data_IF_124558528081
#
_entry.id   IF_124558528081
#
_cell.length_a   1.000
_cell.length_b   1.000
_cell.length_c   1.000
_cell.angle_alpha   90.00
_cell.angle_beta   90.00
_cell.angle_gamma   90.00
#
_symmetry.space_group_name_H-M   'P 1'
#
loop_
_entity.id
_entity.type
_entity.pdbx_description
1 polymer ?
#
# COMPACT_ATOMS: atom_id res chain seq x y z
N UNK A 1 15.94 8.99 2.73
CA UNK A 1 14.53 8.74 2.59
C UNK A 1 13.62 10.68 2.69
N UNK A 2 12.70 10.64 2.16
CA UNK A 2 12.07 11.82 2.37
C UNK A 2 11.46 11.55 3.61
N UNK A 3 11.33 12.69 4.41
CA UNK A 3 10.19 11.77 5.85
C UNK A 3 8.45 12.49 5.28
N UNK A 4 7.66 11.23 5.59
CA UNK A 4 6.46 11.14 5.31
C UNK A 4 5.79 12.25 6.24
N UNK A 5 4.63 12.90 5.82
CA UNK A 5 3.97 13.84 6.34
C UNK A 5 2.99 13.21 6.94
N UNK A 6 2.69 14.06 8.29
CA UNK A 6 1.65 13.09 9.14
C UNK A 6 0.12 12.88 8.49
N UNK A 7 -0.40 13.23 7.73
CA UNK A 7 -1.56 13.33 6.30
C UNK A 7 -1.01 12.15 5.47
N UNK A 8 -0.10 11.90 4.96
CA UNK A 8 0.35 10.94 4.50
C UNK A 8 0.23 9.77 5.07
N UNK A 9 1.24 9.38 6.60
CA UNK A 9 0.37 8.60 7.30
C UNK A 9 -0.85 8.35 7.62
N UNK A 10 -1.04 8.97 8.11
CA UNK A 10 -3.02 9.01 8.59
C UNK A 10 -4.04 8.20 6.84
N UNK A 11 -3.81 8.78 5.76
CA UNK A 11 -4.39 8.27 4.85
C UNK A 11 -3.57 6.96 4.10
N UNK A 12 -2.61 6.53 4.63
CA UNK A 12 -2.53 5.08 4.39
C UNK A 12 -2.99 4.23 5.29
N UNK A 13 -2.62 4.45 6.70
CA UNK A 13 -3.76 3.76 7.81
C UNK A 13 -4.93 3.80 7.44
N UNK A 14 -6.13 4.68 7.35
CA UNK A 14 -7.20 4.80 6.55
C UNK A 14 -7.46 3.76 5.12
N UNK A 15 -6.36 3.58 4.39
CA UNK A 15 -6.41 2.61 3.17
C UNK A 15 -6.30 1.26 3.78
N UNK A 16 -5.31 1.34 4.66
CA UNK A 16 -4.99 -0.24 4.94
C UNK A 16 -6.28 -0.45 5.82
N UNK A 17 -7.46 -0.06 6.77
CA UNK A 17 -8.16 -0.52 7.05
C UNK A 17 -8.95 -0.82 6.07
N UNK A 18 -9.41 0.27 4.99
CA UNK A 18 -10.27 -0.19 4.27
C UNK A 18 -10.39 -1.19 3.38
N UNK A 19 -9.32 -1.64 2.94
CA UNK A 19 -8.49 -2.63 2.18
C UNK A 19 -8.59 -3.90 3.17
N UNK A 20 -8.46 -3.92 5.09
CA UNK A 20 -8.99 -5.28 5.46
C UNK A 20 -10.74 -5.14 5.67
N UNK A 21 -11.35 -4.58 5.69
CA UNK A 21 -12.75 -4.20 5.91
C UNK A 21 -13.65 -4.59 4.23
N UNK A 22 -13.05 -4.06 3.24
CA UNK A 22 -13.72 -4.54 1.87
C UNK A 22 -13.56 -6.00 1.88
N UNK A 23 -14.31 -6.16 1.20
CA UNK A 23 -14.69 -8.16 0.63
C UNK A 23 -14.71 -8.01 -1.03
N UNK A 24 -14.59 -6.89 -1.58
CA UNK A 24 -15.07 -6.42 -3.30
C UNK A 24 -13.63 -6.39 -3.39
N UNK A 25 -13.25 -7.32 -4.68
CA UNK A 25 -11.86 -7.42 -5.30
C UNK A 25 -11.38 -5.98 -6.01
N UNK A 26 -12.58 -4.95 -6.58
CA UNK A 26 -12.16 -3.95 -7.50
C UNK A 26 -12.31 -3.05 -6.33
N UNK A 27 -13.42 -3.07 -5.62
CA UNK A 27 -12.51 -2.05 -4.77
C UNK A 27 -11.42 -2.06 -3.58
N UNK A 28 -10.49 -3.26 -3.36
CA UNK A 28 -9.74 -3.43 -2.77
C UNK A 28 -8.91 -2.81 -4.03
N UNK A 29 -9.13 -3.37 -5.00
CA UNK A 29 -8.02 -2.89 -6.22
C UNK A 29 -7.89 -1.68 -6.02
N UNK A 30 -8.57 -0.47 -6.15
CA UNK A 30 -8.66 0.73 -6.08
C UNK A 30 -8.02 1.07 -5.27
N UNK A 31 -8.10 1.42 -3.74
CA UNK A 31 -7.80 1.28 -2.74
C UNK A 31 -6.23 0.74 -3.05
N UNK A 32 -5.85 0.09 -2.78
CA UNK A 32 -4.48 -0.52 -3.38
C UNK A 32 -3.76 0.48 -4.18
N UNK A 33 -4.42 1.14 -5.30
CA UNK A 33 -3.83 2.16 -6.18
C UNK A 33 -3.55 3.24 -5.87
N UNK A 34 -4.39 3.40 -5.25
CA UNK A 34 -4.27 4.94 -3.89
C UNK A 34 -3.37 5.00 -3.07
N UNK A 35 -3.42 3.55 -2.84
CA UNK A 35 -1.93 3.26 -1.92
C UNK A 35 -0.36 3.47 -2.59
N UNK A 36 -0.44 2.93 -4.02
CA UNK A 36 0.69 3.06 -4.43
C UNK A 36 0.95 4.72 -5.30
N UNK A 37 -0.14 5.18 -5.18
CA UNK A 37 0.46 6.89 -5.14
C UNK A 37 0.78 7.43 -4.10
N UNK A 38 0.32 7.50 -3.15
CA UNK A 38 1.01 8.01 -1.62
C UNK A 38 2.09 7.58 -1.49
N UNK A 39 2.56 6.14 -1.93
CA UNK A 39 4.14 5.80 -1.69
C UNK A 39 4.86 6.09 -2.30
N UNK A 40 4.16 6.32 -3.71
CA UNK A 40 5.24 6.79 -4.72
C UNK A 40 5.57 8.71 -4.29
N UNK A 41 4.75 9.31 -4.19
CA UNK A 41 4.74 10.89 -3.55
C UNK A 41 5.32 10.99 -2.03
N UNK A 42 5.49 10.36 -1.33
CA UNK A 42 6.36 9.65 0.13
C UNK A 42 7.97 10.01 -0.59
N UNK A 43 8.24 8.28 -1.04
CA UNK A 43 9.33 8.27 -1.64
C UNK A 43 10.05 7.17 -2.73
N UNK A 44 9.30 7.13 -4.25
CA UNK A 44 9.30 6.22 -5.11
C UNK A 44 10.41 5.60 -5.70
N UNK A 45 11.56 6.11 -4.68
CA UNK A 45 12.71 5.18 -4.86
C UNK A 45 12.95 4.29 -3.81
N UNK A 46 11.94 4.35 -2.70
CA UNK A 46 12.03 3.76 -1.69
C UNK A 46 11.75 1.82 -1.52
N UNK A 47 12.40 1.29 -0.64
CA UNK A 47 12.39 -0.66 -0.92
C UNK A 47 10.74 -0.82 -0.68
N UNK A 48 9.95 0.23 0.03
CA UNK A 48 8.42 -0.21 0.41
C UNK A 48 7.94 0.04 -1.03
N UNK A 49 7.97 1.10 -1.73
CA UNK A 49 7.68 0.90 -2.90
C UNK A 49 7.71 0.62 -4.00
N UNK A 50 9.27 0.15 -4.02
CA UNK A 50 9.56 -0.52 -5.02
C UNK A 50 9.14 -2.17 -5.04
N UNK A 51 9.26 -2.40 -3.84
CA UNK A 51 8.38 -4.36 -3.59
C UNK A 51 6.36 -3.80 -3.57
N UNK A 52 6.27 -2.96 -3.17
CA UNK A 52 4.60 -2.78 -3.18
C UNK A 52 4.19 -2.94 -4.91
N UNK A 53 5.16 -1.92 -5.60
CA UNK A 53 4.48 -2.26 -7.52
C UNK A 53 4.68 -3.39 -7.59
N UNK A 54 5.42 -4.16 -7.32
CA UNK A 54 6.29 -5.39 -8.05
C UNK A 54 5.31 -6.44 -7.29
N UNK A 55 4.64 -6.32 -6.39
CA UNK A 55 3.26 -6.98 -5.77
C UNK A 55 2.02 -6.89 -6.32
N UNK A 56 1.98 -5.06 -6.85
CA UNK A 56 0.66 -4.70 -7.74
C UNK A 56 0.85 -5.18 -8.86
N UNK A 57 1.65 -5.31 -9.51
CA UNK A 57 1.46 -5.49 -10.85
C UNK A 57 1.10 -7.26 -10.90
N UNK A 58 1.67 -7.82 -9.95
CA UNK A 58 1.10 -9.84 -9.75
C UNK A 58 0.02 -9.60 -9.42
N UNK A 59 -0.72 -8.62 -8.35
CA UNK A 59 -2.38 -8.56 -7.72
C UNK A 59 -2.96 -8.35 -8.58
N UNK A 60 -2.87 -7.40 -9.78
CA UNK A 60 -3.69 -7.15 -10.95
C UNK A 60 -3.95 -7.96 -11.91
N UNK A 61 -2.79 -9.16 -12.39
CA UNK A 61 -3.29 -9.85 -13.34
C UNK A 61 -3.81 -11.12 -12.21
N UNK A 62 -4.03 -11.45 -11.42
CA UNK A 62 -4.05 -12.61 -10.60
C UNK A 62 -5.42 -12.65 -9.50
N UNK A 63 -5.76 -11.17 -8.97
CA UNK A 63 -6.29 -11.15 -7.93
C UNK A 63 -6.16 -12.28 -6.98
N UNK A 64 -5.17 -12.49 -6.49
CA UNK A 64 -4.39 -14.14 -5.68
C UNK A 64 -4.64 -12.99 -3.99
N UNK A 65 -5.43 -13.89 -3.13
CA UNK A 65 -5.37 -13.58 -1.87
C UNK A 65 -3.88 -13.32 -1.37
N UNK A 66 -2.91 -14.74 -1.69
CA UNK A 66 -1.73 -14.23 -0.96
C UNK A 66 -0.84 -13.11 -1.31
N UNK A 67 -0.93 -12.96 -2.79
CA UNK A 67 -0.27 -11.41 -3.14
C UNK A 67 -1.11 -10.17 -2.87
N UNK A 68 -2.21 -9.83 -2.29
CA UNK A 68 -3.12 -9.14 -1.15
C UNK A 68 -2.46 -8.82 -0.28
N UNK A 69 -2.07 -10.79 0.61
CA UNK A 69 -1.67 -10.39 1.99
C UNK A 69 -0.44 -9.78 1.95
N UNK A 70 0.34 -10.04 0.83
CA UNK A 70 1.83 -9.23 0.91
C UNK A 70 2.27 -8.02 0.74
N UNK A 71 0.92 -7.47 -0.57
CA UNK A 71 0.73 -6.10 -0.87
C UNK A 71 0.54 -5.42 0.82
N UNK A 72 -0.49 -6.07 1.97
CA UNK A 72 -0.98 -5.56 3.03
C UNK A 72 -0.19 -5.20 3.94
N UNK A 73 0.93 -6.63 4.14
CA UNK A 73 2.52 -6.44 4.78
C UNK A 73 3.12 -5.45 4.59
N UNK A 74 3.51 -4.99 3.38
CA UNK A 74 4.39 -4.23 2.96
C UNK A 74 4.12 -3.17 3.15
N UNK A 75 2.54 -3.10 3.48
CA UNK A 75 2.04 -1.15 3.59
C UNK A 75 2.31 -1.01 5.34
N UNK A 76 1.64 -2.16 6.07
CA UNK A 76 2.19 -2.48 7.24
C UNK A 76 3.82 -1.85 7.86
N UNK A 77 5.04 -2.30 7.13
CA UNK A 77 5.98 -1.85 7.83
C UNK A 77 6.21 -0.91 7.10
N UNK A 78 5.24 0.03 6.06
CA UNK A 78 5.91 1.02 5.48
C UNK A 78 5.32 2.17 6.40
N UNK A 79 4.12 1.71 6.77
CA UNK A 79 3.38 2.71 8.05
C UNK A 79 4.05 2.57 9.48
N UNK A 80 5.06 1.31 9.81
CA UNK A 80 5.42 1.71 11.17
C UNK A 80 6.80 2.37 10.97
N UNK A 81 7.65 2.01 10.06
CA UNK A 81 8.67 3.00 9.72
C UNK A 81 8.51 4.34 9.37
N UNK A 82 7.58 4.85 8.55
CA UNK A 82 6.95 6.21 8.64
C UNK A 82 6.98 7.27 9.98
N UNK A 83 6.43 6.49 11.12
CA UNK A 83 5.65 6.55 12.78
C UNK A 83 7.22 7.48 13.23
N UNK A 84 8.48 6.22 12.91
CA UNK A 84 9.78 6.42 13.66
C UNK A 84 10.68 7.65 13.29
#
# INVERSE_FOLDING_TARGET
MKKATQNQIEQLEKLREKIKLSNDVETKTELLVSTEEILKEIDFMSNYYTNFVGDMRRYKNQKAIAIESALVTILDEAIEQYKN
#
